data_IF_621884159931
#
_entry.id   IF_621884159931
#
_cell.length_a   1.000
_cell.length_b   1.000
_cell.length_c   1.000
_cell.angle_alpha   90.00
_cell.angle_beta   90.00
_cell.angle_gamma   90.00
#
_symmetry.space_group_name_H-M   'P 1'
#
loop_
_entity.id
_entity.type
_entity.pdbx_description
1 polymer ?
#
# COMPACT_ATOMS: atom_id res chain seq x y z
N UNK A 1 -26.82 8.47 17.73
CA UNK A 1 -27.00 8.60 16.70
C UNK A 1 -25.60 9.02 16.15
N UNK A 2 -24.59 8.20 15.68
CA UNK A 2 -22.77 8.98 15.02
C UNK A 2 -22.70 8.01 13.78
N UNK A 3 -23.35 9.33 12.59
CA UNK A 3 -23.40 8.66 11.13
C UNK A 3 -21.95 8.32 10.58
N UNK A 4 -22.00 7.11 10.44
CA UNK A 4 -20.69 6.18 9.89
C UNK A 4 -19.65 7.97 9.25
N UNK A 5 -18.92 8.49 9.59
CA UNK A 5 -17.84 9.23 8.68
C UNK A 5 -17.86 8.22 7.40
N UNK A 6 -18.07 8.73 6.03
CA UNK A 6 -17.64 8.06 5.00
C UNK A 6 -16.09 7.90 4.71
N UNK A 7 -15.37 8.12 5.48
CA UNK A 7 -13.76 8.11 5.91
C UNK A 7 -13.23 6.96 6.16
N UNK A 8 -11.85 6.43 5.24
CA UNK A 8 -11.44 4.99 5.84
C UNK A 8 -10.37 5.77 7.43
N UNK A 9 -11.05 4.42 7.79
CA UNK A 9 -10.55 4.45 9.26
C UNK A 9 -10.88 5.61 10.53
N UNK A 10 -11.66 5.61 9.83
CA UNK A 10 -12.36 7.03 11.08
C UNK A 10 -13.10 7.12 12.35
N UNK A 11 -13.13 5.89 13.09
CA UNK A 11 -13.82 5.10 13.94
C UNK A 11 -13.20 5.61 15.45
N UNK A 12 -13.69 6.22 16.43
CA UNK A 12 -12.61 6.06 17.67
C UNK A 12 -12.08 5.02 17.92
N UNK A 13 -10.73 5.52 18.50
CA UNK A 13 -9.68 3.79 18.78
C UNK A 13 -8.69 3.26 17.79
N UNK A 14 -9.32 3.77 16.36
CA UNK A 14 -8.56 3.57 15.28
C UNK A 14 -7.47 4.07 14.93
N UNK A 15 -6.05 3.18 15.11
CA UNK A 15 -4.49 3.73 15.09
C UNK A 15 -3.86 3.77 13.69
N UNK A 16 -4.51 3.87 12.48
CA UNK A 16 -4.35 3.67 11.56
C UNK A 16 -3.58 4.89 11.41
N UNK A 17 -4.01 6.28 11.02
CA UNK A 17 -3.42 7.05 10.62
C UNK A 17 -2.22 7.92 11.61
N UNK A 18 -2.04 8.06 12.78
CA UNK A 18 -0.95 7.90 13.97
C UNK A 18 -0.16 6.78 13.93
N UNK A 19 -0.34 5.17 13.27
CA UNK A 19 0.55 4.37 12.87
C UNK A 19 1.03 4.62 11.59
N UNK A 20 0.42 5.30 10.56
CA UNK A 20 0.99 5.62 9.39
C UNK A 20 1.90 6.57 9.46
N UNK A 21 1.48 7.31 9.83
CA UNK A 21 2.73 9.03 10.62
C UNK A 21 3.83 8.69 10.95
N UNK A 22 3.60 7.67 11.66
CA UNK A 22 5.04 7.03 12.90
C UNK A 22 6.16 5.96 11.94
N UNK A 23 5.46 5.43 10.83
CA UNK A 23 6.07 4.48 10.00
C UNK A 23 6.56 5.45 9.24
N UNK A 24 6.02 6.53 9.26
CA UNK A 24 7.00 7.67 8.00
C UNK A 24 6.46 7.91 6.65
N UNK A 25 5.48 6.94 6.23
CA UNK A 25 4.43 7.22 5.28
C UNK A 25 4.24 8.49 4.83
N UNK A 26 4.05 9.30 5.93
CA UNK A 26 2.94 10.74 5.63
C UNK A 26 3.89 11.37 6.75
N UNK A 27 4.53 13.01 6.58
CA UNK A 27 5.18 13.97 7.44
C UNK A 27 4.42 14.52 8.76
N UNK A 28 3.40 14.41 8.79
CA UNK A 28 2.31 14.43 9.94
C UNK A 28 1.26 13.39 10.16
N UNK A 29 0.37 13.65 10.89
CA UNK A 29 -0.79 12.86 11.23
C UNK A 29 -2.13 13.60 10.49
N UNK A 30 -2.45 12.72 9.66
CA UNK A 30 -3.71 12.96 8.56
C UNK A 30 -4.46 12.71 9.06
N UNK A 31 -5.94 13.44 9.27
CA UNK A 31 -7.30 13.57 10.05
C UNK A 31 -7.99 12.18 8.68
N UNK A 32 -9.11 11.52 9.63
CA UNK A 32 -9.85 10.66 8.07
C UNK A 32 -10.27 11.69 6.78
N UNK A 33 -10.67 12.98 7.36
CA UNK A 33 -11.54 13.36 6.37
C UNK A 33 -10.00 14.12 5.21
N UNK A 34 -8.89 14.08 5.59
CA UNK A 34 -7.76 14.60 4.90
C UNK A 34 -7.20 13.01 3.59
N UNK A 35 -7.93 12.55 3.81
CA UNK A 35 -7.67 11.01 3.40
C UNK A 35 -7.16 10.85 1.55
N UNK A 36 -7.53 12.10 1.15
CA UNK A 36 -7.22 12.86 -0.17
C UNK A 36 -5.93 12.97 -0.71
N UNK A 37 -5.08 14.02 0.91
CA UNK A 37 -3.94 14.03 0.68
C UNK A 37 -2.61 12.95 0.57
N UNK A 38 -3.48 11.82 0.87
CA UNK A 38 -2.51 10.65 0.60
C UNK A 38 -1.92 10.59 -0.90
N UNK A 39 -2.92 10.91 -1.82
CA UNK A 39 -2.23 10.64 -3.36
C UNK A 39 -1.33 11.36 -3.79
N UNK A 40 -0.60 13.01 -3.15
CA UNK A 40 0.06 13.76 -3.19
C UNK A 40 1.52 12.80 -2.56
N UNK A 41 1.07 12.09 -1.59
CA UNK A 41 2.29 11.58 -0.75
C UNK A 41 2.84 9.83 -1.56
N UNK A 42 2.07 9.73 -3.26
CA UNK A 42 1.70 8.79 -4.02
C UNK A 42 1.29 7.05 -3.43
N UNK A 43 0.96 7.43 -2.45
CA UNK A 43 -0.55 7.02 -1.63
C UNK A 43 -1.76 6.31 -2.32
N UNK A 44 -2.19 5.44 -2.68
CA UNK A 44 -3.84 4.97 -2.48
C UNK A 44 -4.67 4.66 -1.23
N UNK A 45 -5.57 4.70 -0.73
CA UNK A 45 -6.38 3.84 0.45
C UNK A 45 -7.51 3.55 -0.45
N UNK A 46 -7.92 2.23 -0.28
CA UNK A 46 -9.46 1.69 -0.55
C UNK A 46 -9.98 0.81 0.56
N UNK A 47 -11.24 0.50 0.36
CA UNK A 47 -11.61 -0.71 1.19
C UNK A 47 -11.92 -1.58 0.33
N UNK A 48 -11.87 -3.21 1.31
CA UNK A 48 -12.11 -4.38 0.16
C UNK A 48 -12.76 -4.89 -0.07
N UNK A 49 -14.12 -4.72 1.04
CA UNK A 49 -15.54 -4.48 1.15
C UNK A 49 -16.44 -3.35 0.71
N UNK A 50 -17.14 -2.65 0.17
CA UNK A 50 -17.00 -1.37 -0.38
C UNK A 50 -18.53 -0.64 0.51
N UNK A 51 -19.57 -1.97 1.37
CA UNK A 51 -20.48 -1.78 2.27
C UNK A 51 -20.06 -0.99 3.66
N UNK A 52 -20.12 0.51 3.10
CA UNK A 52 -20.64 1.58 4.72
C UNK A 52 -21.12 0.62 5.65
N UNK A 53 -20.18 0.66 7.20
CA UNK A 53 -20.68 0.14 8.46
C UNK A 53 -20.60 -0.84 8.77
N UNK A 54 -20.60 -2.00 8.05
CA UNK A 54 -20.27 -2.98 8.81
C UNK A 54 -18.86 -3.22 9.58
N UNK A 55 -19.06 -3.98 10.86
CA UNK A 55 -17.90 -3.83 11.28
C UNK A 55 -17.42 -5.10 10.91
N UNK A 56 -15.69 -5.60 10.81
CA UNK A 56 -15.20 -6.59 10.03
C UNK A 56 -15.60 -7.93 10.33
N UNK A 57 -16.44 -8.24 11.45
CA UNK A 57 -16.64 -9.34 12.08
C UNK A 57 -18.23 -9.70 11.69
N UNK A 58 -19.05 -8.52 10.98
CA UNK A 58 -20.47 -8.27 10.19
C UNK A 58 -20.12 -9.05 8.59
N UNK A 59 -19.02 -8.70 7.94
CA UNK A 59 -18.52 -9.38 6.73
C UNK A 59 -19.05 -10.99 6.36
N UNK A 60 -19.69 -11.12 5.96
CA UNK A 60 -19.24 -13.03 5.15
C UNK A 60 -18.36 -13.23 4.67
N UNK A 61 -18.06 -14.46 4.84
CA UNK A 61 -16.46 -15.09 3.96
C UNK A 61 -17.11 -14.62 2.30
N UNK A 62 -18.13 -14.90 2.19
CA UNK A 62 -18.41 -14.55 0.71
C UNK A 62 -18.46 -12.86 0.00
N UNK A 63 -18.55 -11.78 1.18
CA UNK A 63 -18.34 -10.52 0.49
C UNK A 63 -16.98 -10.30 0.34
N UNK A 64 -15.93 -11.06 1.84
CA UNK A 64 -14.73 -10.65 1.31
C UNK A 64 -14.55 -11.38 0.08
N UNK A 65 -14.70 -12.39 -0.25
CA UNK A 65 -13.82 -13.01 -1.49
C UNK A 65 -14.25 -12.62 -2.72
N UNK A 66 -15.54 -11.97 -2.53
CA UNK A 66 -16.14 -10.95 -3.61
C UNK A 66 -15.85 -9.30 -3.37
N UNK A 67 -14.86 -9.00 -2.66
CA UNK A 67 -14.23 -7.87 -2.55
C UNK A 67 -12.70 -7.84 -2.67
N UNK A 68 -12.63 -9.57 -2.50
CA UNK A 68 -11.04 -9.76 -2.69
C UNK A 68 -10.81 -9.24 -4.71
N UNK A 69 -11.76 -10.28 -5.35
CA UNK A 69 -12.12 -10.12 -6.44
C UNK A 69 -11.69 -8.72 -7.39
N UNK A 70 -12.60 -7.72 -6.43
CA UNK A 70 -12.46 -6.40 -7.17
C UNK A 70 -11.68 -5.66 -6.91
N UNK A 71 -11.12 -6.04 -5.46
CA UNK A 71 -9.37 -5.63 -4.69
C UNK A 71 -8.63 -5.70 -6.17
N UNK A 72 -8.41 -7.12 -6.61
CA UNK A 72 -7.76 -7.79 -7.45
C UNK A 72 -7.88 -7.08 -9.29
N UNK A 73 -8.73 -6.97 -9.42
CA UNK A 73 -9.33 -6.03 -10.63
C UNK A 73 -8.78 -4.03 -10.71
N UNK A 74 -8.84 -3.72 -9.73
CA UNK A 74 -8.51 -2.19 -9.47
C UNK A 74 -6.70 -2.76 -9.45
N UNK A 75 -6.36 -3.43 -8.68
CA UNK A 75 -4.91 -3.42 -8.58
C UNK A 75 -4.11 -3.72 -10.28
N UNK A 76 -4.81 -4.57 -10.99
CA UNK A 76 -4.48 -5.00 -12.32
C UNK A 76 -4.44 -3.85 -13.13
N UNK A 77 -5.55 -2.67 -13.16
CA UNK A 77 -5.72 -1.45 -13.68
C UNK A 77 -5.06 -0.64 -13.18
N UNK A 78 -4.67 -0.57 -12.24
CA UNK A 78 -3.93 0.89 -11.33
C UNK A 78 -2.05 0.48 -11.11
N UNK A 79 -2.28 -0.88 -11.57
CA UNK A 79 -0.61 -1.71 -11.52
C UNK A 79 0.36 -0.96 -10.12
N UNK A 80 -0.11 -0.45 -9.08
CA UNK A 80 0.58 -0.14 -7.98
C UNK A 80 1.76 -1.42 -7.20
N UNK A 81 2.68 -0.86 -7.22
CA UNK A 81 4.20 -1.45 -6.76
C UNK A 81 3.96 -2.29 -5.96
N UNK A 82 3.14 -2.28 -4.96
CA UNK A 82 2.55 -2.96 -3.44
C UNK A 82 1.70 -2.97 -3.31
N UNK A 83 0.51 -3.94 -3.09
CA UNK A 83 -0.52 -3.94 -2.26
C UNK A 83 -0.64 -4.25 -0.54
N UNK A 84 -0.90 -3.25 0.17
CA UNK A 84 -1.33 -3.30 1.46
C UNK A 84 -2.40 -3.50 2.36
N UNK A 85 -2.54 -4.87 2.64
CA UNK A 85 -3.88 -5.66 2.76
C UNK A 85 -3.69 -5.39 4.45
N UNK A 86 -4.91 -4.55 5.51
CA UNK A 86 -4.79 -4.20 6.63
C UNK A 86 -5.70 -5.45 7.85
N UNK A 87 -4.79 -6.31 7.53
CA UNK A 87 -5.40 -7.11 8.52
C UNK A 87 -5.13 -8.45 7.90
N UNK A 88 -4.52 -9.54 8.84
CA UNK A 88 -4.24 -10.78 7.97
C UNK A 88 -5.31 -11.57 7.99
N UNK A 89 -6.27 -11.75 8.57
CA UNK A 89 -8.20 -12.10 8.55
C UNK A 89 -8.54 -12.02 7.42
N UNK A 90 -8.58 -10.57 7.06
CA UNK A 90 -9.68 -10.39 6.20
C UNK A 90 -9.07 -10.82 4.40
N UNK A 91 -7.23 -10.80 5.02
CA UNK A 91 -6.34 -11.39 3.70
C UNK A 91 -7.11 -12.63 3.37
N UNK A 92 -6.64 -13.56 4.70
CA UNK A 92 -6.71 -14.75 4.40
C UNK A 92 -8.14 -15.50 4.11
N UNK A 93 -9.05 -14.91 4.35
CA UNK A 93 -10.66 -14.92 3.85
C UNK A 93 -10.78 -14.50 2.31
N UNK A 94 -10.59 -13.22 2.04
CA UNK A 94 -10.05 -12.29 0.74
C UNK A 94 -9.71 -13.26 -0.55
N UNK A 95 -8.92 -13.84 -0.02
CA UNK A 95 -7.60 -14.54 -1.10
C UNK A 95 -7.77 -15.72 -1.14
N UNK A 96 -8.23 -16.58 0.08
CA UNK A 96 -8.15 -17.97 0.49
C UNK A 96 -6.82 -18.70 1.16
N UNK A 97 -5.76 -17.44 1.61
CA UNK A 97 -4.54 -18.00 1.86
C UNK A 97 -4.51 -18.23 3.44
N UNK A 98 -5.28 -19.60 3.89
CA UNK A 98 -5.58 -19.53 5.27
C UNK A 98 -4.18 -19.51 6.21
N UNK A 99 -2.79 -19.85 5.57
CA UNK A 99 -1.63 -19.78 6.03
C UNK A 99 -0.54 -18.01 6.28
N UNK A 100 -1.40 -17.25 5.64
CA UNK A 100 -0.70 -15.94 5.66
C UNK A 100 -0.39 -15.54 6.97
N UNK A 101 0.93 -14.80 7.51
CA UNK A 101 1.61 -14.20 8.18
C UNK A 101 1.12 -12.90 7.53
N UNK A 102 1.59 -11.82 8.77
CA UNK A 102 1.54 -10.09 8.84
C UNK A 102 3.53 -10.53 7.89
N UNK A 103 3.62 -9.69 7.33
CA UNK A 103 4.56 -9.11 6.58
C UNK A 103 5.03 -9.70 4.96
N UNK A 104 5.60 -9.51 3.85
CA UNK A 104 5.42 -9.64 2.59
C UNK A 104 5.37 -11.00 2.10
N UNK A 105 4.09 -11.53 1.16
CA UNK A 105 3.68 -12.40 0.75
C UNK A 105 4.67 -12.61 -0.58
N UNK A 106 4.48 -14.24 -0.91
CA UNK A 106 4.86 -14.56 -2.06
C UNK A 106 4.29 -14.45 -3.55
N UNK A 107 2.66 -14.24 -2.81
CA UNK A 107 1.92 -14.56 -3.67
C UNK A 107 1.66 -12.73 -4.25
N UNK A 108 1.41 -12.27 -5.97
CA UNK A 108 1.05 -11.09 -6.58
C UNK A 108 -0.28 -11.30 -6.80
N UNK A 109 -0.75 -9.62 -6.61
CA UNK A 109 -1.89 -9.61 -6.94
C UNK A 109 -2.32 -8.78 -7.77
N UNK A 110 -2.82 -8.98 -9.05
CA UNK A 110 -2.67 -7.98 -10.05
C UNK A 110 -1.53 -7.47 -10.90
N UNK A 111 -0.58 -8.29 -10.66
CA UNK A 111 0.67 -8.10 -10.87
C UNK A 111 1.65 -7.25 -9.42
N UNK A 112 0.85 -6.95 -8.33
CA UNK A 112 1.34 -6.22 -7.33
C UNK A 112 2.19 -6.96 -6.32
N UNK A 113 2.94 -6.76 -5.90
CA UNK A 113 3.49 -7.17 -4.92
C UNK A 113 3.01 -7.15 -3.40
N UNK A 114 2.14 -8.17 -2.29
CA UNK A 114 1.43 -7.97 -1.77
C UNK A 114 2.55 -8.00 -0.24
N UNK A 115 1.62 -7.32 0.99
CA UNK A 115 2.07 -6.96 1.93
C UNK A 115 0.99 -7.19 2.93
N UNK A 116 1.20 -8.14 4.03
CA UNK A 116 -0.09 -8.42 4.86
C UNK A 116 0.21 -7.42 6.15
N UNK A 117 -0.40 -6.29 6.57
CA UNK A 117 -0.29 -5.66 7.81
C UNK A 117 -0.99 -5.77 9.08
N UNK A 118 -0.75 -5.44 9.89
CA UNK A 118 -1.55 -5.79 11.36
C UNK A 118 -2.88 -4.96 11.30
N UNK A 119 -4.01 -5.24 12.19
CA UNK A 119 -5.40 -4.41 11.94
C UNK A 119 -5.07 -3.35 13.20
N UNK A 120 -5.41 -1.95 12.67
CA UNK A 120 -4.76 -1.10 13.27
C UNK A 120 -6.10 -0.77 14.58
N UNK A 121 -7.29 -1.79 14.16
CA UNK A 121 -8.23 -1.68 15.58
C UNK A 121 -7.55 -1.83 17.10
N UNK A 122 -7.91 -0.63 17.96
CA UNK A 122 -7.81 -0.87 19.52
C UNK A 122 -8.04 -2.14 19.78
N UNK A 123 -8.94 -2.61 19.93
CA UNK A 123 -9.31 -4.12 20.15
C UNK A 123 -7.97 -5.11 19.97
N UNK A 124 -7.50 -4.78 19.21
CA UNK A 124 -6.03 -5.93 18.81
C UNK A 124 -4.99 -5.79 19.75
N UNK A 125 -5.27 -6.52 21.22
CA UNK A 125 -4.10 -5.93 22.00
C UNK A 125 -2.41 -6.92 21.58
N UNK A 126 -2.49 -8.11 20.39
CA UNK A 126 -1.56 -8.07 20.41
C UNK A 126 -0.30 -7.89 19.38
N UNK A 127 -0.69 -6.06 18.99
CA UNK A 127 0.20 -5.56 18.40
C UNK A 127 0.21 -4.16 18.89
N UNK A 128 0.91 -3.31 19.36
CA UNK A 128 1.15 -2.42 19.84
C UNK A 128 1.55 -1.41 19.10
N UNK A 129 1.01 -0.11 19.02
CA UNK A 129 1.26 1.16 18.39
C UNK A 129 3.05 1.59 17.21
N UNK A 130 3.60 0.56 18.45
CA UNK A 130 5.20 0.85 18.09
C UNK A 130 5.57 -0.17 16.95
N UNK A 131 4.59 -1.43 17.15
CA UNK A 131 5.19 -2.86 16.56
C UNK A 131 4.39 -2.37 15.05
N UNK A 132 3.39 -1.93 15.18
CA UNK A 132 2.75 -1.75 13.48
C UNK A 132 3.24 -0.61 13.11
N UNK A 133 3.88 0.36 13.73
CA UNK A 133 4.74 1.31 13.00
C UNK A 133 5.74 1.06 12.70
N UNK A 134 6.34 -0.19 13.19
CA UNK A 134 7.79 -0.45 12.97
C UNK A 134 7.42 -1.31 11.47
N UNK A 135 6.39 -2.33 11.38
CA UNK A 135 6.15 -3.00 10.09
C UNK A 135 5.68 -2.60 9.21
N UNK A 136 4.97 -1.63 9.46
CA UNK A 136 4.68 -0.50 8.06
C UNK A 136 5.77 0.12 7.70
N UNK A 137 6.83 0.51 8.61
CA UNK A 137 7.99 1.40 8.24
C UNK A 137 8.89 0.42 6.96
N UNK A 138 8.82 -1.41 7.43
CA UNK A 138 9.29 -2.22 6.55
C UNK A 138 9.15 -1.89 5.26
N UNK A 139 7.79 -2.31 5.19
CA UNK A 139 6.71 -2.04 4.05
C UNK A 139 7.64 -1.11 2.75
N UNK A 140 7.31 0.77 3.52
CA UNK A 140 7.86 1.74 3.31
C UNK A 140 9.75 1.37 2.71
N UNK A 141 9.73 0.69 3.56
CA UNK A 141 11.68 0.75 3.15
C UNK A 141 11.62 -0.32 1.82
N UNK A 142 11.30 -1.24 1.58
CA UNK A 142 10.42 -2.08 0.76
C UNK A 142 10.17 -1.90 -0.88
N UNK A 143 9.17 -0.52 -0.31
CA UNK A 143 8.99 0.26 -1.45
C UNK A 143 9.59 0.83 -2.27
N UNK A 144 10.63 1.53 -1.72
CA UNK A 144 11.94 2.52 -1.66
C UNK A 144 12.76 1.36 -2.27
N UNK A 145 13.23 0.81 -1.75
CA UNK A 145 14.36 -0.13 -2.36
C UNK A 145 14.20 -0.80 -3.91
N UNK A 146 12.82 -1.06 -4.09
CA UNK A 146 11.91 -1.43 -5.50
C UNK A 146 12.35 -0.59 -6.11
N UNK A 147 12.40 0.83 -6.17
CA UNK A 147 12.66 2.27 -6.85
C UNK A 147 14.33 2.63 -6.67
N UNK A 148 14.60 2.26 -6.96
CA UNK A 148 16.72 1.88 -7.35
C UNK A 148 16.24 2.64 -8.60
N UNK A 149 17.57 3.19 -8.93
CA UNK A 149 17.58 4.43 -9.56
C UNK A 149 17.22 4.25 -11.27
N UNK A 150 15.85 4.68 -11.36
CA UNK A 150 15.26 4.45 -12.81
C UNK A 150 15.19 5.77 -13.26
N UNK A 151 15.68 7.03 -13.23
CA UNK A 151 15.54 8.13 -13.52
C UNK A 151 16.55 9.02 -13.82
N UNK A 152 17.95 8.68 -13.33
CA UNK A 152 18.68 9.70 -13.64
C UNK A 152 19.50 9.26 -14.75
N UNK A 153 19.33 8.00 -15.37
CA UNK A 153 19.59 7.48 -16.90
C UNK A 153 19.60 8.01 -18.39
N UNK A 154 18.43 9.51 -18.16
CA UNK A 154 18.27 9.98 -19.32
C UNK A 154 18.62 11.70 -19.23
N UNK A 155 20.41 11.59 -19.06
CA UNK A 155 20.51 12.87 -20.05
C UNK A 155 21.14 12.51 -20.80
N UNK A 156 20.85 12.98 -22.18
CA UNK A 156 22.07 12.99 -23.26
C UNK A 156 23.38 13.10 -23.05
N UNK A 157 24.28 12.75 -23.14
CA UNK A 157 25.90 13.38 -22.56
C UNK A 157 25.85 14.07 -24.28
N UNK A 158 26.43 15.21 -24.36
CA UNK A 158 26.91 16.26 -25.08
C UNK A 158 27.97 15.54 -26.04
N UNK A 159 26.64 15.09 -27.46
CA UNK A 159 27.78 14.65 -28.88
C UNK A 159 29.01 14.96 -29.16
N UNK A 160 29.85 14.38 -28.67
CA UNK A 160 30.98 15.09 -29.10
C UNK A 160 31.48 14.39 -30.68
N UNK A 161 31.29 15.36 -31.48
CA UNK A 161 32.04 14.89 -33.00
C UNK A 161 32.90 14.32 -33.19
N UNK A 162 32.38 12.93 -34.09
CA UNK A 162 33.25 12.53 -35.30
C UNK A 162 34.00 13.89 -36.00
N UNK A 163 35.01 14.22 -35.65
CA UNK A 163 35.73 14.69 -37.15
C UNK A 163 36.50 13.06 -37.84
N UNK A 164 35.78 12.55 -38.83
CA UNK A 164 36.50 12.46 -39.99
C UNK A 164 37.46 13.16 -41.04
N UNK A 165 38.92 13.13 -40.35
CA UNK A 165 39.28 13.45 -41.60
C UNK A 165 40.09 13.03 -42.24
N UNK A 166 40.56 13.21 -43.97
CA UNK A 166 40.80 12.37 -44.56
C UNK A 166 42.50 12.02 -44.54
N UNK A 167 42.39 10.94 -45.65
CA UNK A 167 44.04 10.21 -45.84
C UNK A 167 44.03 11.26 -47.23
N UNK A 168 45.42 11.90 -47.31
CA UNK A 168 46.43 11.68 -48.39
C UNK A 168 48.16 12.31 -48.05
N UNK A 169 49.01 11.74 -48.13
CA UNK A 169 49.70 11.14 -49.58
C UNK A 169 50.27 12.03 -49.73
N UNK A 170 51.63 10.56 -49.76
CA UNK A 170 52.90 10.71 -50.32
C UNK A 170 54.00 11.60 -49.44
#
# INVERSE_FOLDING_TARGET
MSAATGHHFARPGNRFWPVLHASGFTPRVLRPDEERELLTYGLGITNVVQRASARADELSDEEYREGGRQLAEKVTRLRPLWLAVVGVTAYRTAFGERAARIGPQERLIGGARVWVLPNPSGLNAHWTPQAMAEEYARLREAAAAGQGPAAEASRPGPERGRRTGPREGR
#
